data_IF_235039982059
#
_entry.id   IF_235039982059
#
_cell.length_a   1.000
_cell.length_b   1.000
_cell.length_c   1.000
_cell.angle_alpha   90.00
_cell.angle_beta   90.00
_cell.angle_gamma   90.00
#
_symmetry.space_group_name_H-M   'P 1'
#
loop_
_entity.id
_entity.type
_entity.pdbx_description
1 polymer ?
#
# COMPACT_ATOMS: atom_id res chain seq x y z
N UNK A 1 20.87 71.55 6.25
CA UNK A 1 19.99 71.52 7.86
C UNK A 1 18.95 70.92 7.70
N UNK A 2 19.47 69.69 8.74
CA UNK A 2 18.49 68.57 9.09
C UNK A 2 17.18 69.29 10.10
N UNK A 3 16.03 68.41 9.71
CA UNK A 3 15.15 68.68 10.85
C UNK A 3 14.78 67.19 11.08
N UNK A 4 15.07 65.99 12.13
CA UNK A 4 14.54 65.58 12.66
C UNK A 4 13.11 65.40 13.92
N UNK A 5 12.11 64.99 13.59
CA UNK A 5 11.18 65.15 14.22
C UNK A 5 10.64 63.44 14.90
N UNK A 6 11.40 63.06 15.94
CA UNK A 6 11.08 61.79 16.64
C UNK A 6 9.68 62.02 17.37
N UNK A 7 8.90 60.79 17.15
CA UNK A 7 7.27 60.37 17.76
C UNK A 7 7.81 59.23 18.09
N UNK A 8 8.06 58.74 19.13
CA UNK A 8 8.07 57.25 19.77
C UNK A 8 6.42 56.93 20.01
N UNK A 9 6.19 55.38 19.29
CA UNK A 9 5.49 55.03 19.77
C UNK A 9 5.17 53.46 19.57
N UNK A 10 5.46 52.98 20.53
CA UNK A 10 5.27 51.45 21.14
C UNK A 10 3.86 50.67 21.11
N UNK A 11 3.72 49.60 20.21
CA UNK A 11 2.40 49.44 20.41
C UNK A 11 2.80 47.96 19.90
N UNK A 12 2.84 46.72 20.22
CA UNK A 12 2.45 45.60 19.66
C UNK A 12 1.68 45.20 18.52
N UNK A 13 1.18 44.25 17.81
CA UNK A 13 0.57 42.67 18.02
C UNK A 13 1.32 42.53 16.48
N UNK A 14 2.04 40.80 16.81
CA UNK A 14 2.71 40.10 16.25
C UNK A 14 0.92 39.16 15.36
N UNK A 15 1.03 38.57 14.01
CA UNK A 15 0.93 38.06 13.66
C UNK A 15 1.58 36.92 12.30
N UNK A 16 2.22 35.72 13.45
CA UNK A 16 2.55 34.79 12.54
C UNK A 16 1.79 33.93 11.87
N UNK A 17 1.88 34.20 10.75
CA UNK A 17 0.60 32.80 9.90
C UNK A 17 1.73 32.45 9.20
N UNK A 18 2.40 31.23 9.96
CA UNK A 18 3.48 30.50 9.49
C UNK A 18 2.27 29.13 9.15
N UNK A 19 1.85 29.61 7.69
CA UNK A 19 0.80 28.29 7.25
C UNK A 19 2.20 26.66 7.10
N UNK A 20 1.92 26.30 8.02
CA UNK A 20 2.68 25.21 8.74
C UNK A 20 1.80 24.35 7.72
N UNK A 21 2.10 23.85 6.09
CA UNK A 21 2.06 22.66 5.57
C UNK A 21 1.60 21.72 6.43
N UNK A 22 0.35 20.62 6.29
CA UNK A 22 0.66 19.42 7.11
C UNK A 22 1.62 18.71 5.98
N UNK A 23 2.71 18.30 6.59
CA UNK A 23 3.73 17.16 5.42
C UNK A 23 2.70 16.21 5.82
N UNK A 24 1.96 15.24 4.75
CA UNK A 24 1.80 14.24 4.34
C UNK A 24 2.41 13.16 4.57
N UNK A 25 2.30 12.53 5.58
CA UNK A 25 3.29 11.62 5.85
C UNK A 25 2.40 10.64 4.96
N UNK A 26 3.53 10.31 3.94
CA UNK A 26 3.26 8.52 3.13
C UNK A 26 3.76 7.87 4.10
N UNK A 27 2.50 7.24 4.68
CA UNK A 27 3.07 6.35 5.02
C UNK A 27 3.30 5.17 4.38
N UNK A 28 5.03 5.16 4.78
CA UNK A 28 6.04 3.81 3.79
C UNK A 28 5.34 2.73 4.10
N UNK A 29 4.32 2.26 3.38
CA UNK A 29 3.82 0.93 3.52
C UNK A 29 5.27 0.03 3.33
N UNK A 30 5.56 -1.16 4.39
CA UNK A 30 6.81 -1.17 4.49
C UNK A 30 6.85 -2.41 3.06
N UNK A 31 7.95 -2.00 2.49
CA UNK A 31 8.02 -2.75 1.46
C UNK A 31 8.52 -4.03 1.13
N UNK A 32 6.61 -5.03 1.08
CA UNK A 32 6.76 -6.27 1.43
C UNK A 32 7.49 -7.35 -0.05
N UNK A 33 8.67 -7.72 0.47
CA UNK A 33 9.15 -8.39 -0.08
C UNK A 33 8.21 -9.69 -1.36
N UNK A 34 8.43 -10.14 -2.73
CA UNK A 34 8.20 -11.11 -3.64
C UNK A 34 8.41 -12.59 -2.92
N UNK A 35 9.24 -12.90 -2.14
CA UNK A 35 9.89 -13.95 -1.20
C UNK A 35 9.01 -14.10 -0.16
N UNK A 36 8.72 -12.87 0.95
CA UNK A 36 7.61 -12.97 2.00
C UNK A 36 6.17 -13.35 1.33
N UNK A 37 5.51 -12.93 0.40
CA UNK A 37 4.55 -12.75 -0.53
C UNK A 37 4.42 -14.83 -0.91
N UNK A 38 5.70 -14.63 -1.49
CA UNK A 38 5.55 -16.19 -2.04
C UNK A 38 5.50 -17.40 -0.80
N UNK A 39 6.37 -17.05 0.33
CA UNK A 39 6.44 -17.97 1.26
C UNK A 39 4.84 -17.94 2.07
N UNK A 40 3.99 -16.70 2.26
CA UNK A 40 2.61 -17.12 2.70
C UNK A 40 1.49 -17.38 1.75
N UNK A 41 2.05 -17.65 0.64
CA UNK A 41 1.23 -18.64 -0.55
C UNK A 41 1.11 -20.17 -0.28
N UNK A 42 2.74 -20.13 -0.02
CA UNK A 42 3.04 -21.74 0.15
C UNK A 42 2.43 -22.64 1.42
N UNK A 43 2.60 -21.57 2.63
CA UNK A 43 2.18 -22.16 3.85
C UNK A 43 0.33 -22.04 3.70
N UNK A 44 -0.27 -21.43 3.14
CA UNK A 44 -1.91 -21.36 2.45
C UNK A 44 -1.82 -22.47 1.56
N UNK A 45 -1.29 -23.14 0.92
CA UNK A 45 -1.24 -24.71 0.47
C UNK A 45 -1.01 -24.16 -1.28
N UNK A 46 -0.78 -22.70 -1.52
CA UNK A 46 -0.49 -22.35 -3.13
C UNK A 46 0.78 -22.29 -3.50
N UNK A 47 0.87 -23.09 -4.91
CA UNK A 47 1.84 -23.28 -5.62
C UNK A 47 2.90 -21.75 -5.77
N UNK A 48 3.81 -21.52 -5.43
CA UNK A 48 4.40 -20.68 -6.07
C UNK A 48 5.64 -20.92 -5.40
N UNK A 49 6.53 -21.33 -6.80
CA UNK A 49 8.39 -21.70 -7.35
C UNK A 49 8.46 -20.54 -7.81
N UNK A 50 9.89 -19.87 -7.06
CA UNK A 50 10.82 -18.92 -8.44
C UNK A 50 10.18 -18.10 -8.37
N UNK A 51 9.83 -16.92 -6.97
CA UNK A 51 8.96 -15.78 -7.13
C UNK A 51 9.57 -14.98 -8.22
N UNK A 52 8.78 -14.26 -9.06
CA UNK A 52 9.74 -13.74 -10.20
C UNK A 52 9.48 -12.40 -9.78
N UNK A 53 8.40 -11.80 -9.75
CA UNK A 53 8.14 -10.11 -9.64
C UNK A 53 6.98 -10.41 -8.52
N UNK A 54 7.21 -8.98 -7.82
CA UNK A 54 6.05 -8.32 -6.69
C UNK A 54 5.43 -7.02 -6.74
N UNK A 55 4.31 -7.22 -7.34
CA UNK A 55 4.14 -5.46 -7.39
C UNK A 55 2.43 -4.97 -6.92
N UNK A 56 2.91 -4.01 -6.32
CA UNK A 56 1.65 -3.48 -5.43
C UNK A 56 0.76 -3.03 -6.29
N UNK A 57 -0.76 -3.41 -6.31
CA UNK A 57 -1.66 -2.35 -7.20
C UNK A 57 -2.43 -1.44 -6.38
N UNK A 58 -2.05 -0.65 -6.45
CA UNK A 58 -1.94 0.99 -5.89
C UNK A 58 -3.29 1.11 -5.71
N UNK A 59 -4.44 0.73 -6.68
CA UNK A 59 -5.34 0.69 -6.92
C UNK A 59 -6.73 0.02 -6.08
N UNK A 60 -6.21 -1.09 -5.79
CA UNK A 60 -6.62 -2.02 -5.14
C UNK A 60 -6.00 -1.82 -3.54
N UNK A 61 -5.36 -1.11 -3.78
CA UNK A 61 -4.67 -1.45 -2.11
C UNK A 61 -5.36 -0.25 -0.80
N UNK A 62 -5.22 -0.80 0.46
CA UNK A 62 -5.48 0.49 1.12
C UNK A 62 -4.34 0.54 2.35
N UNK A 63 -4.27 1.59 3.35
CA UNK A 63 -3.41 1.48 4.08
C UNK A 63 -2.90 0.20 5.23
N UNK A 64 -3.79 -0.80 5.31
CA UNK A 64 -4.01 -1.98 5.96
C UNK A 64 -4.72 -3.17 5.41
N UNK A 65 -4.63 -2.36 4.19
CA UNK A 65 -4.96 -3.92 3.13
C UNK A 65 -4.22 -3.83 1.44
N UNK A 66 -3.06 -4.25 1.43
CA UNK A 66 -2.07 -4.04 0.27
C UNK A 66 -2.86 -5.42 -0.37
N UNK A 67 -3.07 -4.84 -1.75
CA UNK A 67 -2.99 -6.04 -2.67
C UNK A 67 -1.75 -6.15 -3.55
N UNK A 68 -1.23 -7.22 -3.84
CA UNK A 68 -0.16 -7.39 -4.96
C UNK A 68 -0.24 -8.57 -5.72
N UNK A 69 0.38 -8.21 -7.17
CA UNK A 69 0.25 -9.07 -8.23
C UNK A 69 1.51 -9.83 -8.09
N UNK A 70 1.40 -11.29 -7.71
CA UNK A 70 2.47 -11.75 -7.62
C UNK A 70 2.75 -12.72 -9.02
N UNK A 71 3.90 -13.06 -9.66
CA UNK A 71 4.29 -13.87 -10.80
C UNK A 71 5.40 -14.97 -9.89
N UNK A 72 4.97 -15.91 -10.44
CA UNK A 72 5.70 -17.17 -9.51
C UNK A 72 5.84 -17.79 -11.23
N UNK A 73 7.03 -18.80 -11.24
CA UNK A 73 6.94 -19.92 -12.24
C UNK A 73 5.61 -20.52 -12.85
N UNK A 74 5.31 -20.02 -13.91
CA UNK A 74 4.00 -21.39 -14.20
C UNK A 74 2.81 -20.36 -13.62
N UNK A 75 2.94 -19.52 -12.50
CA UNK A 75 1.65 -18.99 -12.14
C UNK A 75 1.62 -17.62 -11.62
N UNK A 76 0.45 -16.87 -12.06
CA UNK A 76 0.19 -15.03 -11.49
C UNK A 76 -1.40 -15.26 -10.38
N UNK A 77 -0.83 -14.92 -9.50
CA UNK A 77 -1.79 -14.23 -8.53
C UNK A 77 -1.88 -12.60 -7.90
N UNK A 78 -3.65 -12.84 -7.66
CA UNK A 78 -3.61 -11.70 -7.27
C UNK A 78 -3.69 -11.92 -5.65
N UNK A 79 -2.69 -11.04 -4.29
CA UNK A 79 -3.14 -11.67 -3.53
C UNK A 79 -3.21 -10.03 -2.65
N UNK A 80 -4.35 -10.06 -1.72
CA UNK A 80 -4.36 -9.60 -0.94
C UNK A 80 -4.34 -9.53 0.48
N UNK A 81 -3.33 -8.82 1.13
CA UNK A 81 -2.53 -9.23 2.49
C UNK A 81 -3.39 -8.70 3.24
N UNK A 82 -4.01 -8.86 4.75
CA UNK A 82 -4.84 -8.05 5.49
C UNK A 82 -4.03 -8.88 6.94
N UNK A 83 -3.61 -7.91 7.86
CA UNK A 83 -3.14 -8.34 8.94
C UNK A 83 -3.69 -9.03 9.63
N UNK A 84 -3.28 -10.20 10.00
CA UNK A 84 -3.78 -10.69 11.29
C UNK A 84 -5.00 -12.26 10.60
N UNK A 85 -5.13 -11.89 9.28
CA UNK A 85 -5.87 -12.89 8.80
C UNK A 85 -4.55 -13.78 7.34
N UNK A 86 -5.21 -14.65 6.95
CA UNK A 86 -4.59 -15.04 5.67
C UNK A 86 -4.92 -14.51 4.86
N UNK A 87 -3.78 -14.89 3.68
CA UNK A 87 -3.81 -14.07 2.88
C UNK A 87 -5.14 -14.43 1.44
N UNK A 88 -5.63 -13.67 1.05
CA UNK A 88 -6.49 -13.68 -0.18
C UNK A 88 -6.07 -13.71 -0.98
N UNK A 89 -6.06 -15.22 -1.99
CA UNK A 89 -5.09 -15.55 -3.31
C UNK A 89 -6.02 -15.88 -4.29
N UNK A 90 -6.07 -14.94 -5.74
CA UNK A 90 -6.59 -15.52 -6.93
C UNK A 90 -5.83 -15.95 -7.70
N UNK A 91 -6.13 -16.50 -8.41
CA UNK A 91 -5.05 -17.11 -9.84
C UNK A 91 -5.80 -16.26 -10.26
N UNK A 92 -4.61 -15.33 -11.26
CA UNK A 92 -5.05 -14.67 -12.72
C UNK A 92 -4.60 -15.29 -13.76
N UNK A 93 -5.98 -15.99 -14.51
CA UNK A 93 -5.65 -16.26 -15.89
C UNK A 93 -5.22 -15.10 -16.48
N UNK A 94 -4.14 -15.05 -17.67
CA UNK A 94 -3.41 -13.99 -18.44
C UNK A 94 -4.96 -13.71 -19.49
N UNK A 95 -6.44 -13.36 -19.26
CA UNK A 95 -7.22 -13.08 -19.83
C UNK A 95 -7.46 -11.52 -20.09
N UNK A 96 -7.16 -11.06 -21.38
CA UNK A 96 -7.21 -9.53 -21.32
C UNK A 96 -8.51 -9.19 -20.51
N UNK A 97 -8.25 -8.26 -19.31
CA UNK A 97 -9.90 -7.40 -19.06
C UNK A 97 -10.34 -7.46 -18.90
N UNK A 98 -10.68 -7.63 -17.30
CA UNK A 98 -12.43 -7.80 -16.59
C UNK A 98 -13.09 -8.60 -16.70
N UNK A 99 -13.13 -9.60 -16.57
CA UNK A 99 -14.25 -10.47 -15.81
C UNK A 99 -13.94 -10.81 -14.44
N UNK A 100 -14.25 -10.33 -13.19
CA UNK A 100 -14.46 -10.93 -12.20
C UNK A 100 -15.31 -12.58 -11.98
N UNK A 101 -14.47 -13.71 -12.14
CA UNK A 101 -14.94 -14.62 -12.02
C UNK A 101 -15.15 -15.10 -10.77
N UNK A 102 -16.22 -15.26 -10.00
CA UNK A 102 -16.45 -15.94 -8.46
C UNK A 102 -15.58 -16.77 -7.74
N UNK A 103 -14.31 -16.86 -7.77
CA UNK A 103 -13.92 -17.91 -7.07
C UNK A 103 -14.78 -18.50 -5.89
N UNK A 104 -15.25 -19.77 -6.22
CA UNK A 104 -15.88 -20.95 -5.81
C UNK A 104 -14.52 -20.87 -4.50
N UNK A 105 -14.75 -20.79 -3.03
CA UNK A 105 -13.40 -21.05 -2.08
C UNK A 105 -12.83 -22.75 -2.52
N UNK A 106 -11.46 -23.29 -2.23
CA UNK A 106 -11.73 -24.58 -2.15
C UNK A 106 -12.35 -25.14 -1.04
N UNK A 107 -13.55 -25.77 -0.83
CA UNK A 107 -14.19 -26.02 0.15
C UNK A 107 -13.40 -27.22 0.30
N UNK A 108 -12.79 -27.55 1.87
CA UNK A 108 -11.95 -28.84 2.71
C UNK A 108 -10.65 -28.75 2.37
N UNK A 109 -10.03 -27.99 3.70
CA UNK A 109 -9.05 -29.08 4.52
C UNK A 109 -8.90 -28.20 5.85
N UNK A 110 -9.52 -28.39 6.78
CA UNK A 110 -9.49 -28.69 8.16
C UNK A 110 -9.71 -30.26 8.75
N UNK A 111 -8.80 -30.39 9.90
CA UNK A 111 -9.01 -31.29 10.54
C UNK A 111 -10.24 -31.38 11.60
#
# INVERSE_FOLDING_TARGET
MTAIRSTAALGLLASALLFSSPDSALAADPAVSKDVIAVQLRKQGFECKNPESAEREKHDSKPDEAVWLLTCEGARYKVQLIPKMAAKVERIAEEPTGASQPATPPAEQQP
#
